data_IF_596481838317
#
_entry.id   IF_596481838317
#
_cell.length_a   1.000
_cell.length_b   1.000
_cell.length_c   1.000
_cell.angle_alpha   90.00
_cell.angle_beta   90.00
_cell.angle_gamma   90.00
#
_symmetry.space_group_name_H-M   'P 1'
#
loop_
_entity.id
_entity.type
_entity.pdbx_description
1 polymer ?
#
# COMPACT_ATOMS: atom_id res chain seq x y z
N UNK A 1 15.67 17.91 6.44
CA UNK A 1 16.83 17.51 5.84
C UNK A 1 16.21 15.93 5.70
N UNK A 2 16.08 14.98 4.59
CA UNK A 2 15.80 15.36 2.91
C UNK A 2 14.53 15.12 2.13
N UNK A 3 14.26 16.75 1.95
CA UNK A 3 13.06 16.56 1.27
C UNK A 3 12.85 16.12 -0.44
N UNK A 4 13.63 15.18 -0.70
CA UNK A 4 13.70 14.48 -1.72
C UNK A 4 12.56 13.79 -2.05
N UNK A 5 11.40 13.94 -2.99
CA UNK A 5 10.23 13.66 -3.28
C UNK A 5 10.15 12.34 -3.04
N UNK A 6 9.34 11.43 -3.09
CA UNK A 6 8.85 9.96 -3.26
C UNK A 6 8.67 9.77 -4.20
N UNK A 7 8.81 8.71 -5.53
CA UNK A 7 8.53 8.23 -6.74
C UNK A 7 7.54 7.35 -6.05
N UNK A 8 6.34 7.78 -6.60
CA UNK A 8 4.99 6.56 -7.03
C UNK A 8 4.99 6.35 -8.56
N UNK A 9 5.61 4.52 -8.77
CA UNK A 9 5.45 4.20 -9.64
C UNK A 9 3.98 2.84 -9.56
N UNK A 10 3.97 2.76 -10.92
CA UNK A 10 2.18 1.58 -10.70
C UNK A 10 2.78 0.71 -11.85
N UNK A 11 3.09 -0.62 -11.69
CA UNK A 11 2.70 -1.96 -12.55
C UNK A 11 2.30 -3.13 -12.37
N UNK A 12 1.88 -3.79 -13.06
CA UNK A 12 1.15 -5.18 -12.87
C UNK A 12 2.33 -6.34 -13.17
N UNK A 13 1.91 -6.58 -11.65
CA UNK A 13 2.98 -8.05 -11.01
C UNK A 13 1.63 -9.14 -10.04
N UNK A 14 2.30 -9.82 -10.17
CA UNK A 14 1.61 -11.23 -9.26
C UNK A 14 1.03 -10.33 -7.69
N UNK A 15 -0.73 -10.71 -8.01
CA UNK A 15 -0.69 -10.65 -6.40
C UNK A 15 -0.33 -10.66 -4.89
N UNK A 16 0.82 -11.04 -4.86
CA UNK A 16 1.83 -11.11 -3.77
C UNK A 16 1.68 -9.54 -2.54
N UNK A 17 1.90 -8.76 -3.28
CA UNK A 17 1.69 -7.50 -1.87
C UNK A 17 1.04 -6.82 -2.70
N UNK A 18 0.20 -5.34 -1.79
CA UNK A 18 -0.19 -4.50 -2.74
C UNK A 18 0.99 -3.41 -3.20
N UNK A 19 1.85 -3.09 -2.52
CA UNK A 19 2.79 -1.94 -2.61
C UNK A 19 4.18 -2.48 -2.10
N UNK A 20 5.41 -1.98 -2.64
CA UNK A 20 7.00 -1.96 -2.03
C UNK A 20 7.20 -0.82 -1.89
N UNK A 21 8.14 -0.28 -0.98
CA UNK A 21 8.72 0.96 -0.78
C UNK A 21 10.24 0.00 -0.87
N UNK A 22 11.06 0.86 -2.05
CA UNK A 22 12.26 0.87 -2.15
C UNK A 22 12.61 2.07 -0.62
N UNK A 23 13.29 1.91 -0.09
CA UNK A 23 14.19 2.70 0.66
C UNK A 23 15.68 3.32 0.03
N UNK A 24 16.33 2.64 -0.89
CA UNK A 24 17.67 2.83 -1.70
C UNK A 24 17.34 3.81 -2.47
N UNK A 25 16.01 3.58 -3.44
CA UNK A 25 15.38 4.80 -4.75
C UNK A 25 14.41 5.56 -3.84
N UNK A 26 13.89 5.57 -2.87
CA UNK A 26 12.78 5.89 -1.86
C UNK A 26 11.45 6.17 -3.23
N UNK A 27 11.48 5.30 -3.72
CA UNK A 27 10.08 4.76 -4.22
C UNK A 27 9.26 3.76 -3.74
N UNK A 28 7.41 4.14 -4.13
CA UNK A 28 6.81 3.42 -3.85
C UNK A 28 6.53 2.60 -4.67
N UNK A 29 6.39 1.53 -5.21
CA UNK A 29 5.72 0.65 -5.91
C UNK A 29 4.34 0.41 -6.07
N UNK A 30 3.50 0.76 -6.78
CA UNK A 30 1.96 0.21 -6.36
C UNK A 30 1.64 -0.91 -7.47
N UNK A 31 0.99 -1.97 -6.69
CA UNK A 31 0.51 -3.43 -7.63
C UNK A 31 -0.79 -2.79 -8.29
N UNK A 32 -0.64 -2.44 -9.57
CA UNK A 32 -1.70 -2.42 -10.41
C UNK A 32 -2.74 -3.54 -10.78
N UNK A 33 -2.45 -4.68 -10.40
CA UNK A 33 -3.03 -6.16 -10.30
C UNK A 33 -3.87 -6.15 -9.07
N UNK A 34 -3.23 -5.79 -7.92
CA UNK A 34 -4.14 -5.52 -6.78
C UNK A 34 -4.93 -4.52 -7.12
N UNK A 35 -4.89 -3.40 -7.70
CA UNK A 35 -5.89 -2.25 -7.54
C UNK A 35 -7.02 -2.94 -8.53
N UNK A 36 -6.66 -3.27 -9.71
CA UNK A 36 -7.86 -3.69 -10.74
C UNK A 36 -8.71 -4.72 -10.21
N UNK A 37 -8.11 -5.72 -9.46
CA UNK A 37 -8.78 -6.75 -8.73
C UNK A 37 -10.10 -6.25 -7.31
N UNK A 38 -9.43 -5.01 -6.88
CA UNK A 38 -10.15 -4.68 -5.57
C UNK A 38 -11.12 -3.90 -6.61
N UNK A 39 -11.28 -2.75 -7.40
CA UNK A 39 -12.11 -2.57 -8.23
C UNK A 39 -12.92 -3.14 -8.99
N UNK A 40 -12.60 -4.13 -9.51
CA UNK A 40 -13.47 -5.18 -10.11
C UNK A 40 -14.33 -5.62 -8.86
N UNK A 41 -13.72 -6.48 -8.09
CA UNK A 41 -14.66 -7.16 -7.65
C UNK A 41 -15.41 -6.38 -6.41
N UNK A 42 -15.18 -5.35 -5.75
CA UNK A 42 -15.74 -4.26 -4.77
C UNK A 42 -16.15 -3.14 -5.03
N UNK A 43 -15.70 -2.16 -6.35
CA UNK A 43 -16.23 -0.99 -7.40
C UNK A 43 -15.73 0.22 -6.56
N UNK A 44 -14.77 0.15 -5.73
CA UNK A 44 -13.80 1.28 -5.36
C UNK A 44 -13.38 1.68 -6.26
N UNK A 45 -13.47 3.17 -6.12
CA UNK A 45 -12.50 4.40 -7.05
C UNK A 45 -10.93 3.99 -7.36
N UNK A 46 -10.93 3.79 -8.83
CA UNK A 46 -9.05 3.86 -8.69
C UNK A 46 -8.02 4.30 -7.96
N UNK A 47 -8.03 5.54 -7.84
CA UNK A 47 -7.90 6.70 -6.75
C UNK A 47 -7.47 6.29 -5.49
N UNK A 48 -8.61 5.64 -4.89
CA UNK A 48 -8.76 5.78 -3.40
C UNK A 48 -8.00 4.52 -3.27
N UNK A 49 -8.18 3.12 -3.84
CA UNK A 49 -7.23 2.21 -3.51
C UNK A 49 -5.57 2.56 -4.05
N UNK A 50 -5.59 3.18 -5.28
CA UNK A 50 -4.22 3.64 -5.27
C UNK A 50 -3.81 4.42 -3.31
N UNK A 51 -4.87 5.56 -3.46
CA UNK A 51 -4.05 6.27 -2.35
C UNK A 51 -3.96 5.58 -0.79
N UNK A 52 -4.78 4.22 -0.84
CA UNK A 52 -4.43 3.52 0.21
C UNK A 52 -3.31 2.43 0.96
N UNK A 53 -2.38 2.18 -0.59
CA UNK A 53 -1.70 1.46 -1.10
C UNK A 53 -0.64 2.59 -1.03
N UNK A 54 -0.88 4.15 -1.22
CA UNK A 54 0.77 4.87 -1.02
C UNK A 54 0.68 5.04 0.20
N UNK A 55 -0.34 5.69 1.17
CA UNK A 55 -0.30 5.77 2.66
C UNK A 55 0.29 4.79 3.31
N UNK A 56 -0.09 3.30 3.22
CA UNK A 56 0.45 2.44 3.66
C UNK A 56 2.05 2.18 3.77
N UNK A 57 2.70 2.32 2.77
CA UNK A 57 3.91 2.50 1.99
C UNK A 57 4.61 3.92 2.73
N UNK A 58 4.21 4.95 2.72
CA UNK A 58 4.76 5.97 3.21
C UNK A 58 4.91 5.66 4.51
N UNK A 59 4.17 4.78 5.17
CA UNK A 59 4.94 5.01 6.98
C UNK A 59 6.14 3.78 6.74
N UNK A 60 6.49 3.07 5.82
CA UNK A 60 7.62 2.62 5.62
C UNK A 60 9.23 3.33 5.10
N UNK A 61 8.43 4.34 4.73
CA UNK A 61 9.19 5.38 4.44
C UNK A 61 9.95 6.41 5.53
N UNK A 62 9.16 6.17 6.48
CA UNK A 62 9.27 7.68 7.60
C UNK A 62 9.68 6.69 8.89
N UNK A 63 9.37 5.36 9.08
CA UNK A 63 9.79 4.32 9.77
C UNK A 63 11.34 4.27 10.18
N UNK A 64 11.61 4.26 11.43
CA UNK A 64 13.50 4.15 11.94
C UNK A 64 13.58 2.65 12.26
N UNK A 65 15.40 2.65 11.97
CA UNK A 65 15.58 1.20 12.04
C UNK A 65 15.20 0.61 13.63
N UNK A 66 14.92 1.58 14.67
CA UNK A 66 14.70 0.87 16.54
C UNK A 66 12.75 0.71 16.13
N UNK A 67 12.35 1.01 15.23
CA UNK A 67 10.86 0.29 14.72
C UNK A 67 10.50 -0.67 14.87
N UNK A 68 9.32 -1.23 15.67
CA UNK A 68 9.03 -2.46 15.69
C UNK A 68 8.25 -3.27 14.51
N UNK A 69 8.55 -4.01 14.20
CA UNK A 69 7.65 -4.27 12.39
C UNK A 69 6.13 -4.42 12.63
N UNK A 70 5.61 -4.77 13.80
CA UNK A 70 4.24 -4.81 13.61
C UNK A 70 3.74 -3.97 14.47
N UNK A 71 4.29 -2.71 15.35
CA UNK A 71 3.97 -0.77 15.31
C UNK A 71 3.72 -0.65 14.21
N UNK A 72 5.20 -0.90 13.30
CA UNK A 72 5.13 -0.22 11.95
C UNK A 72 3.57 -0.51 10.79
N UNK A 73 3.47 -2.04 11.23
CA UNK A 73 2.30 -2.66 10.04
C UNK A 73 0.84 -1.84 10.45
N UNK A 74 0.61 -1.84 11.88
CA UNK A 74 -0.15 -1.06 12.30
C UNK A 74 -0.55 0.41 12.31
N UNK A 75 0.60 1.30 12.00
CA UNK A 75 0.59 2.64 11.75
C UNK A 75 0.42 2.80 10.18
N UNK A 76 0.94 1.83 9.36
CA UNK A 76 0.96 2.11 8.48
C UNK A 76 -0.55 1.68 7.87
N UNK A 77 -1.43 0.59 8.55
CA UNK A 77 -2.85 0.08 8.42
C UNK A 77 -3.76 1.32 8.71
N UNK A 78 -3.06 2.18 9.64
CA UNK A 78 -3.80 3.01 10.09
C UNK A 78 -4.03 4.46 9.18
N UNK A 79 -2.72 4.55 8.73
CA UNK A 79 -2.86 5.66 7.54
C UNK A 79 -3.13 5.44 6.59
N UNK A 80 -3.36 4.10 6.19
CA UNK A 80 -3.84 3.27 5.01
C UNK A 80 -5.57 3.73 4.92
N UNK A 81 -6.20 3.46 6.15
CA UNK A 81 -7.55 3.43 6.73
C UNK A 81 -7.96 4.91 6.65
N UNK A 82 -6.97 6.09 7.24
CA UNK A 82 -7.37 7.48 7.38
C UNK A 82 -7.21 7.93 5.99
N UNK A 83 -6.66 7.85 4.88
CA UNK A 83 -6.50 7.77 3.43
C UNK A 83 -7.30 7.24 2.72
N UNK A 84 -8.20 6.26 2.73
CA UNK A 84 -9.30 5.38 1.94
C UNK A 84 -10.57 5.00 2.56
N UNK A 85 -10.34 4.95 3.80
CA UNK A 85 -11.19 4.29 5.13
C UNK A 85 -11.03 2.75 5.23
N UNK A 86 -11.67 1.95 6.43
CA UNK A 86 -11.24 0.88 6.96
C UNK A 86 -11.83 -0.48 6.04
N UNK A 87 -12.62 -0.13 5.03
CA UNK A 87 -13.05 -1.01 4.05
C UNK A 87 -12.30 -1.09 2.92
N UNK A 88 -11.46 -0.30 2.12
CA UNK A 88 -11.14 -0.63 1.37
C UNK A 88 -9.48 -1.56 1.36
N UNK A 89 -9.31 -0.90 2.77
CA UNK A 89 -7.80 -2.03 3.30
C UNK A 89 -8.37 -2.95 3.68
N UNK A 90 -9.45 -3.75 4.36
CA UNK A 90 -9.88 -4.97 4.69
C UNK A 90 -10.36 -5.96 2.89
N UNK A 91 -10.61 -4.65 1.88
CA UNK A 91 -10.89 -5.40 0.64
C UNK A 91 -9.45 -5.86 -0.12
N UNK A 92 -8.67 -4.94 -0.01
CA UNK A 92 -7.00 -5.09 -0.26
C UNK A 92 -6.23 -6.25 0.48
N UNK A 93 -6.85 -6.55 1.73
CA UNK A 93 -6.43 -7.56 2.34
C UNK A 93 -7.09 -8.73 1.83
N UNK A 94 -8.53 -8.57 1.59
CA UNK A 94 -9.13 -10.12 1.27
C UNK A 94 -8.28 -10.09 -0.19
N UNK A 95 -7.90 -9.19 -1.46
CA UNK A 95 -7.47 -9.52 -2.20
C UNK A 95 -6.19 -9.85 -2.13
N UNK A 96 -5.16 -9.72 -1.57
CA UNK A 96 -3.90 -10.29 -1.07
C UNK A 96 -4.02 -12.13 -0.65
N UNK A 97 -4.98 -12.30 -0.17
CA UNK A 97 -5.73 -13.56 0.58
C UNK A 97 -6.14 -14.51 -0.23
N UNK A 98 -6.77 -14.24 -1.10
CA UNK A 98 -7.07 -15.01 -2.31
C UNK A 98 -6.16 -15.47 -3.15
N UNK A 99 -4.98 -14.73 -3.24
CA UNK A 99 -3.98 -14.71 -4.74
C UNK A 99 -3.03 -15.90 -4.15
N UNK A 100 -3.00 -16.75 -2.62
CA UNK A 100 -2.34 -18.14 -2.26
C UNK A 100 -3.19 -19.62 -2.19
N UNK A 101 -4.19 -19.41 -2.97
CA UNK A 101 -5.49 -20.59 -2.92
C UNK A 101 -4.97 -21.30 -4.60
#
# INVERSE_FOLDING_TARGET
MNDQPVTIEQDRWAPVSAGEYDRRLRKVSVNLTVVDEVVARFGHDRAVVVAAIVAHEQVHVCSTPEALPHEEELRARAAAAEAAGAEVVAHIDEVLAGAWV
#
